data_IF_226792531321
#
_entry.id   IF_226792531321
#
_cell.length_a   1.000
_cell.length_b   1.000
_cell.length_c   1.000
_cell.angle_alpha   90.00
_cell.angle_beta   90.00
_cell.angle_gamma   90.00
#
_symmetry.space_group_name_H-M   'P 1'
#
loop_
_entity.id
_entity.type
_entity.pdbx_description
1 polymer ?
#
# COMPACT_ATOMS: atom_id res chain seq x y z
N UNK A 1 9.76 17.66 -0.68
CA UNK A 1 9.97 16.75 0.58
C UNK A 1 10.95 15.34 0.50
N UNK A 2 11.35 15.42 1.70
CA UNK A 2 12.45 14.32 1.50
C UNK A 2 11.77 13.27 2.67
N UNK A 3 11.40 12.18 1.92
CA UNK A 3 11.11 11.06 2.72
C UNK A 3 12.10 10.39 2.95
N UNK A 4 12.83 9.97 3.86
CA UNK A 4 14.24 8.80 3.99
C UNK A 4 13.78 7.85 5.66
N UNK A 5 13.02 8.22 6.10
CA UNK A 5 12.70 7.23 7.45
C UNK A 5 11.78 6.93 7.92
N UNK A 6 11.26 5.90 8.44
CA UNK A 6 9.80 6.07 9.14
C UNK A 6 9.65 7.04 10.11
N UNK A 7 10.25 7.73 10.37
CA UNK A 7 9.86 9.01 10.89
C UNK A 7 9.69 10.08 10.46
N UNK A 8 10.00 10.14 9.28
CA UNK A 8 9.13 11.37 8.04
C UNK A 8 7.87 11.07 7.64
N UNK A 9 7.48 9.63 7.46
CA UNK A 9 6.33 9.04 7.35
C UNK A 9 5.43 9.77 8.54
N UNK A 10 6.01 9.08 9.75
CA UNK A 10 4.75 9.30 11.10
C UNK A 10 4.60 11.00 10.81
N UNK A 11 5.91 11.71 10.91
CA UNK A 11 5.79 13.87 10.87
C UNK A 11 4.77 13.88 10.25
N UNK A 12 4.73 13.45 8.60
CA UNK A 12 4.05 13.48 7.85
C UNK A 12 2.42 13.61 7.57
N UNK A 13 2.45 11.71 8.71
CA UNK A 13 0.63 11.89 8.83
C UNK A 13 0.20 12.94 9.93
N UNK A 14 1.08 12.95 11.07
CA UNK A 14 1.01 14.19 11.81
C UNK A 14 -0.20 15.64 10.90
N UNK A 15 1.34 16.28 10.17
CA UNK A 15 1.31 16.93 9.47
C UNK A 15 0.25 17.12 8.75
N UNK A 16 -0.10 15.71 8.15
CA UNK A 16 -1.16 16.08 7.17
C UNK A 16 -2.57 15.83 7.27
N UNK A 17 -2.48 14.94 8.81
CA UNK A 17 -3.79 14.53 9.41
C UNK A 17 -4.46 13.21 8.23
N UNK A 18 -3.26 12.52 7.98
CA UNK A 18 -3.51 11.28 7.26
C UNK A 18 -3.10 10.03 7.82
N UNK A 19 -3.35 9.14 7.29
CA UNK A 19 -3.31 7.56 7.65
C UNK A 19 -3.05 7.41 5.81
N UNK A 20 -1.64 6.45 5.73
CA UNK A 20 -1.22 6.01 4.55
C UNK A 20 -1.78 4.26 4.42
N UNK A 21 -2.41 3.85 3.94
CA UNK A 21 -2.73 2.34 3.15
C UNK A 21 -1.78 1.89 1.96
N UNK A 22 -0.94 1.02 2.22
CA UNK A 22 -0.54 0.35 0.88
C UNK A 22 -1.76 -0.87 0.62
N UNK A 23 -2.08 -0.55 -0.85
CA UNK A 23 -2.66 -2.30 -1.11
C UNK A 23 -1.91 -2.61 -2.36
N UNK A 24 -1.39 -3.99 -2.51
CA UNK A 24 -0.49 -4.58 -3.26
C UNK A 24 -1.30 -4.83 -4.56
N UNK A 25 -0.53 -4.61 -5.52
CA UNK A 25 -1.09 -4.88 -6.97
C UNK A 25 -0.87 -6.09 -7.06
N UNK A 26 -1.92 -7.00 -7.70
CA UNK A 26 -2.06 -8.18 -8.27
C UNK A 26 -2.07 -8.23 -9.84
N UNK A 27 -1.74 -8.93 -10.67
CA UNK A 27 -1.83 -8.53 -11.88
C UNK A 27 -1.39 -10.21 -12.91
N UNK A 28 -2.80 -10.89 -13.65
CA UNK A 28 -2.04 -12.07 -14.45
C UNK A 28 -1.21 -11.57 -15.43
N UNK A 29 -0.62 -12.43 -15.36
CA UNK A 29 0.46 -12.44 -16.49
C UNK A 29 0.34 -13.50 -17.75
N UNK A 30 0.68 -13.18 -19.17
CA UNK A 30 0.75 -13.97 -20.05
C UNK A 30 0.69 -15.41 -19.92
N UNK A 31 1.17 -15.70 -19.40
CA UNK A 31 1.53 -17.34 -19.22
C UNK A 31 0.16 -18.04 -18.10
N UNK A 32 -0.86 -16.88 -17.39
CA UNK A 32 -1.55 -17.38 -16.78
C UNK A 32 -0.73 -17.78 -15.25
N UNK A 33 -0.25 -16.88 -14.98
CA UNK A 33 1.05 -17.07 -13.48
C UNK A 33 0.18 -15.53 -13.61
N UNK A 34 0.11 -15.52 -11.87
CA UNK A 34 -0.43 -14.09 -11.00
C UNK A 34 0.90 -13.76 -10.55
N UNK A 35 1.04 -12.25 -10.82
CA UNK A 35 2.24 -11.15 -10.06
C UNK A 35 1.66 -11.00 -8.86
N UNK A 36 2.37 -10.29 -7.83
CA UNK A 36 1.94 -9.67 -6.61
C UNK A 36 3.04 -9.02 -6.06
N UNK A 37 2.90 -7.78 -5.75
CA UNK A 37 3.94 -6.70 -4.92
C UNK A 37 3.50 -5.48 -4.62
N UNK A 38 3.90 -4.78 -3.44
CA UNK A 38 3.60 -3.87 -2.98
C UNK A 38 4.38 -2.38 -4.07
N UNK A 39 3.57 -1.46 -4.15
CA UNK A 39 4.28 -0.44 -4.75
C UNK A 39 5.58 -0.02 -4.83
N UNK A 40 6.44 -0.04 -3.19
CA UNK A 40 7.36 0.46 -3.62
C UNK A 40 8.66 -0.31 -3.28
N UNK A 41 8.19 -1.90 -3.54
CA UNK A 41 8.96 -3.11 -3.09
C UNK A 41 9.84 -3.40 -4.43
N UNK A 42 10.98 -3.68 -4.60
CA UNK A 42 11.96 -4.35 -5.32
C UNK A 42 11.85 -5.48 -5.50
N UNK A 43 10.81 -6.35 -4.34
CA UNK A 43 10.43 -7.94 -4.88
C UNK A 43 8.94 -8.10 -5.59
N UNK A 44 8.29 -9.65 -5.75
CA UNK A 44 7.54 -9.77 -6.41
C UNK A 44 7.25 -11.01 -5.83
N UNK A 45 5.89 -12.04 -5.42
CA UNK A 45 5.34 -13.70 -5.98
C UNK A 45 5.01 -13.61 -7.07
N UNK A 46 4.98 -14.84 -7.11
CA UNK A 46 4.24 -15.73 -8.20
C UNK A 46 3.06 -16.85 -7.73
N UNK A 47 2.08 -16.53 -7.82
CA UNK A 47 1.06 -17.48 -7.57
C UNK A 47 0.45 -18.18 -8.98
N UNK A 48 -0.32 -19.01 -9.07
CA UNK A 48 -0.99 -19.83 -9.90
C UNK A 48 -2.52 -18.88 -10.52
N UNK A 49 -2.70 -18.36 -9.35
CA UNK A 49 -4.07 -17.60 -9.07
C UNK A 49 -3.78 -16.02 -8.13
N UNK A 50 -5.13 -15.63 -8.37
CA UNK A 50 -4.95 -13.93 -7.51
C UNK A 50 -4.83 -14.56 -5.81
N UNK A 51 -5.80 -15.29 -5.75
CA UNK A 51 -5.59 -15.81 -3.76
C UNK A 51 -4.43 -16.74 -3.62
N UNK A 52 -3.51 -16.88 -4.24
CA UNK A 52 -2.65 -17.63 -4.36
C UNK A 52 -1.69 -16.47 -4.16
N UNK A 53 -1.12 -15.50 -5.39
CA UNK A 53 -0.09 -14.75 -5.00
C UNK A 53 -0.38 -13.66 -4.13
N UNK A 54 -2.02 -13.25 -3.58
CA UNK A 54 -2.33 -12.00 -2.28
C UNK A 54 -1.50 -12.95 -1.51
N UNK A 55 -1.63 -14.69 -0.56
CA UNK A 55 -1.01 -14.83 -0.20
C UNK A 55 0.30 -15.55 0.60
N UNK A 56 0.43 -15.38 -0.68
CA UNK A 56 2.57 -15.71 -0.84
C UNK A 56 2.71 -13.90 -0.49
N UNK A 57 2.38 -12.96 -1.41
CA UNK A 57 2.98 -11.71 -0.72
C UNK A 57 2.97 -11.35 0.68
N UNK A 58 2.01 -11.65 1.58
CA UNK A 58 1.47 -11.94 2.69
C UNK A 58 2.46 -12.57 3.88
N UNK A 59 2.85 -13.85 3.15
CA UNK A 59 3.75 -14.86 3.69
C UNK A 59 5.48 -13.75 3.61
N UNK A 60 5.48 -13.37 2.39
CA UNK A 60 7.03 -12.94 2.00
C UNK A 60 7.37 -11.89 2.91
N UNK A 61 5.83 -10.71 3.03
CA UNK A 61 6.25 -9.65 4.28
C UNK A 61 6.61 -10.10 5.41
N UNK A 62 5.66 -11.43 6.03
CA UNK A 62 6.06 -11.69 7.46
C UNK A 62 7.39 -11.93 7.29
N UNK A 63 7.64 -12.71 6.72
CA UNK A 63 8.93 -13.14 6.58
C UNK A 63 10.49 -12.40 6.56
N UNK A 64 9.61 -11.01 5.61
CA UNK A 64 11.14 -10.38 5.19
C UNK A 64 10.93 -8.76 6.49
N UNK A 65 9.61 -9.04 7.91
CA UNK A 65 9.39 -8.39 8.87
C UNK A 65 10.44 -8.26 9.91
N UNK A 66 10.98 -9.95 10.14
CA UNK A 66 11.78 -9.88 10.37
C UNK A 66 13.63 -9.39 10.49
N UNK A 67 13.71 -8.82 9.63
CA UNK A 67 14.52 -7.69 8.85
C UNK A 67 14.39 -6.28 8.69
N UNK A 68 15.07 -5.41 9.97
CA UNK A 68 14.92 -4.39 9.55
C UNK A 68 14.68 -3.59 8.23
N UNK A 69 15.97 -3.97 7.81
CA UNK A 69 15.73 -3.17 6.26
C UNK A 69 14.90 -3.91 5.48
N UNK A 70 13.52 -4.58 5.49
CA UNK A 70 13.02 -4.92 4.49
C UNK A 70 11.47 -3.94 5.20
N UNK A 71 11.38 -2.41 6.22
CA UNK A 71 10.65 -1.66 5.82
C UNK A 71 10.85 -0.83 4.99
N UNK A 72 11.98 -0.84 4.28
CA UNK A 72 12.20 0.69 2.97
C UNK A 72 11.27 0.47 2.16
N UNK A 73 10.48 -0.56 1.72
CA UNK A 73 9.69 -0.60 0.85
C UNK A 73 8.28 0.86 0.96
N UNK A 74 8.31 0.83 1.94
CA UNK A 74 7.02 1.98 2.07
C UNK A 74 7.31 3.01 2.52
N UNK A 75 8.67 3.31 2.54
CA UNK A 75 9.15 5.05 2.47
C UNK A 75 9.76 4.67 1.11
N UNK A 76 10.14 3.94 0.53
CA UNK A 76 9.92 4.52 -0.75
C UNK A 76 8.66 4.50 -1.55
N UNK A 77 7.71 3.64 -1.53
CA UNK A 77 6.16 3.95 -1.43
C UNK A 77 5.69 6.08 -1.40
N UNK A 78 6.20 5.76 -0.20
CA UNK A 78 5.43 7.46 -0.24
C UNK A 78 6.22 8.18 -0.51
N UNK A 79 7.93 8.57 -0.63
CA UNK A 79 8.75 9.09 -1.15
C UNK A 79 8.17 9.59 -2.69
N UNK A 80 7.92 8.07 -3.25
CA UNK A 80 7.48 8.36 -4.80
C UNK A 80 6.07 8.84 -4.87
N UNK A 81 5.31 8.21 -4.16
CA UNK A 81 3.66 9.33 -4.05
C UNK A 81 4.01 10.81 -4.08
N UNK A 82 4.65 11.11 -3.06
CA UNK A 82 5.50 12.81 -2.93
C UNK A 82 6.10 13.50 -4.04
N UNK A 83 7.20 12.96 -4.52
CA UNK A 83 7.99 13.45 -5.68
C UNK A 83 7.40 12.97 -6.92
N UNK A 84 6.59 11.84 -7.14
CA UNK A 84 6.29 11.67 -8.89
C UNK A 84 5.11 12.07 -9.13
N UNK A 85 4.05 12.32 -7.94
CA UNK A 85 2.98 12.11 -7.80
C UNK A 85 2.24 10.76 -7.33
N UNK A 86 0.79 10.55 -7.33
CA UNK A 86 0.01 9.48 -7.00
C UNK A 86 0.80 8.46 -7.63
N UNK A 87 0.92 7.55 -6.30
CA UNK A 87 1.48 5.99 -6.77
C UNK A 87 0.01 5.12 -6.85
N UNK A 88 -0.05 3.94 -7.91
CA UNK A 88 -0.77 3.54 -8.11
C UNK A 88 -0.85 2.22 -6.57
N UNK A 89 -1.89 2.00 -5.63
CA UNK A 89 -1.86 1.18 -4.43
C UNK A 89 -1.33 1.84 -3.15
N UNK A 90 -0.88 3.40 -3.26
CA UNK A 90 -0.29 4.20 -2.31
C UNK A 90 -1.46 5.37 -2.21
N UNK A 91 -2.11 5.21 -1.01
CA UNK A 91 -3.49 6.19 -0.57
C UNK A 91 -3.01 6.78 0.47
N UNK A 92 -3.38 8.22 0.71
CA UNK A 92 -3.50 8.54 2.39
C UNK A 92 -4.58 9.36 1.95
N UNK A 93 -5.33 8.71 3.61
CA UNK A 93 -6.93 8.56 3.72
C UNK A 93 -6.93 9.94 5.05
N UNK A 94 -7.48 10.81 4.89
CA UNK A 94 -7.94 11.51 6.29
C UNK A 94 -8.14 10.70 7.32
N UNK A 95 -7.48 10.77 8.46
CA UNK A 95 -7.56 10.43 9.68
C UNK A 95 -9.17 10.16 10.06
N UNK A 96 -10.28 11.31 9.94
CA UNK A 96 -11.91 11.48 9.87
C UNK A 96 -12.08 10.00 9.13
N UNK A 97 -11.56 9.71 7.96
CA UNK A 97 -11.90 8.27 7.14
C UNK A 97 -11.35 7.04 7.82
N UNK A 98 -10.24 7.25 8.31
CA UNK A 98 -9.33 6.00 8.97
C UNK A 98 -10.38 5.52 9.78
N UNK A 99 -10.58 6.52 10.92
CA UNK A 99 -11.53 6.03 12.19
C UNK A 99 -12.71 5.54 11.77
N UNK A 100 -13.09 6.38 10.83
CA UNK A 100 -14.69 5.72 10.22
C UNK A 100 -14.55 4.11 10.30
N UNK A 101 -13.43 3.91 9.36
CA UNK A 101 -12.82 2.92 8.99
C UNK A 101 -12.96 1.35 9.78
N UNK A 102 -12.11 1.93 10.49
CA UNK A 102 -11.61 1.76 11.65
C UNK A 102 -13.23 0.82 12.59
N UNK A 103 -13.78 1.98 12.92
CA UNK A 103 -15.18 1.83 13.64
C UNK A 103 -16.11 0.86 12.93
N UNK A 104 -16.53 0.88 11.64
CA UNK A 104 -17.10 -0.22 10.55
C UNK A 104 -16.36 -1.67 10.87
N UNK A 105 -15.07 -1.79 11.30
CA UNK A 105 -14.15 -2.70 11.45
C UNK A 105 -14.48 -3.76 10.14
N UNK A 106 -14.58 -3.52 8.61
CA UNK A 106 -14.83 -4.62 7.90
C UNK A 106 -13.64 -4.49 6.55
N UNK A 107 -13.46 -5.46 6.01
CA UNK A 107 -12.32 -5.14 4.84
C UNK A 107 -13.47 -4.15 3.88
N UNK A 108 -14.49 -4.22 3.52
CA UNK A 108 -15.37 -3.48 2.97
C UNK A 108 -15.30 -2.03 2.64
N UNK A 109 -15.39 -2.06 3.96
CA UNK A 109 -15.16 -0.27 4.76
C UNK A 109 -13.73 0.15 4.07
N UNK A 110 -12.82 -0.23 4.35
CA UNK A 110 -11.20 -0.24 3.54
C UNK A 110 -11.22 -0.33 2.00
N UNK A 111 -11.83 -0.83 1.42
CA UNK A 111 -12.11 -0.94 0.16
C UNK A 111 -13.06 0.05 -0.73
N UNK A 112 -13.97 0.51 0.15
CA UNK A 112 -14.84 1.48 -0.27
C UNK A 112 -14.25 3.05 0.11
N UNK A 113 -13.63 3.15 1.06
CA UNK A 113 -12.60 4.48 1.23
C UNK A 113 -11.99 4.64 0.07
N UNK A 114 -10.87 3.43 -0.08
CA UNK A 114 -9.26 3.15 -1.44
C UNK A 114 -10.41 3.81 -2.37
N UNK A 115 -11.56 2.96 -3.22
CA UNK A 115 -12.36 2.98 -4.43
C UNK A 115 -12.85 4.99 -4.30
N UNK A 116 -12.99 5.38 -3.21
CA UNK A 116 -14.01 6.90 -3.66
C UNK A 116 -12.25 8.03 -4.05
N UNK A 117 -11.09 7.29 -3.74
CA UNK A 117 -10.00 8.48 -3.77
C UNK A 117 -9.73 7.52 -5.11
N UNK A 118 -10.02 6.86 -5.40
CA UNK A 118 -9.70 6.41 -7.21
C UNK A 118 -10.25 6.86 -7.87
N UNK A 119 -11.88 7.15 -7.60
CA UNK A 119 -12.53 7.89 -8.71
C UNK A 119 -12.09 9.04 -8.35
N UNK A 120 -11.65 10.10 -7.61
CA UNK A 120 -11.84 11.11 -7.77
C UNK A 120 -9.85 11.60 -8.35
N UNK A 121 -9.35 10.48 -8.46
CA UNK A 121 -8.20 11.01 -9.57
C UNK A 121 -8.47 10.57 -10.88
N UNK A 122 -9.40 10.03 -11.33
CA UNK A 122 -9.91 9.79 -12.28
C UNK A 122 -10.89 11.07 -13.58
N UNK A 123 -10.91 12.12 -12.07
CA UNK A 123 -11.66 13.35 -12.49
C UNK A 123 -10.83 14.63 -12.69
#
# INVERSE_FOLDING_TARGET
>A
MNVETQADIERLMIERNVSFVFTPSVTEQPDGTWVARYPGAQWSVRGRDAQQARQLLHDEQLARMRDPAARDWKIEAVRQHFSEGPVEGVYALDNNITDRVLDVGTPGALEAAVAAIEQQRRH
#
